data_IF_584689613400
#
_entry.id   IF_584689613400
#
_cell.length_a   1.000
_cell.length_b   1.000
_cell.length_c   1.000
_cell.angle_alpha   90.00
_cell.angle_beta   90.00
_cell.angle_gamma   90.00
#
_symmetry.space_group_name_H-M   'P 1'
#
loop_
_entity.id
_entity.type
_entity.pdbx_description
1 polymer ?
#
# COMPACT_ATOMS: atom_id res chain seq x y z
N UNK A 1 -17.50 12.71 17.75
CA UNK A 1 -16.30 13.27 17.23
C UNK A 1 -15.98 12.01 16.04
N UNK A 2 -15.34 11.79 14.95
CA UNK A 2 -15.51 10.39 14.29
C UNK A 2 -13.74 11.01 14.02
N UNK A 3 -12.89 10.22 14.94
CA UNK A 3 -11.29 9.77 14.62
C UNK A 3 -11.38 9.15 12.73
N UNK A 4 -10.70 10.12 12.14
CA UNK A 4 -10.26 10.59 10.79
C UNK A 4 -9.07 9.69 10.72
N UNK A 5 -8.98 8.26 10.66
CA UNK A 5 -7.69 7.50 10.54
C UNK A 5 -7.25 7.39 8.90
N UNK A 6 -6.52 8.26 8.39
CA UNK A 6 -5.77 8.28 7.25
C UNK A 6 -5.56 7.18 6.67
N UNK A 7 -5.55 5.96 5.70
CA UNK A 7 -4.77 4.95 5.17
C UNK A 7 -4.55 5.29 3.74
N UNK A 8 -3.42 4.38 3.56
CA UNK A 8 -2.93 4.53 2.43
C UNK A 8 -3.23 2.85 1.68
N UNK A 9 -3.34 3.00 0.77
CA UNK A 9 -3.22 1.84 0.08
C UNK A 9 -1.97 1.47 -0.76
N UNK A 10 -1.37 -0.05 -0.79
CA UNK A 10 -1.00 -0.15 -1.12
C UNK A 10 -1.04 -1.61 -2.23
N UNK A 11 -0.26 -1.86 -3.43
CA UNK A 11 -0.93 -2.77 -4.57
C UNK A 11 0.24 -3.76 -4.73
N UNK A 12 0.44 -5.28 -4.35
CA UNK A 12 1.33 -5.83 -4.43
C UNK A 12 1.10 -6.79 -5.86
N UNK A 13 1.88 -6.87 -6.77
CA UNK A 13 2.30 -7.93 -7.57
C UNK A 13 3.08 -8.82 -7.24
N UNK A 14 3.20 -10.02 -7.75
CA UNK A 14 3.62 -11.43 -8.09
C UNK A 14 3.51 -12.32 -9.08
N UNK A 15 4.31 -12.80 -9.50
CA UNK A 15 4.45 -14.33 -10.77
C UNK A 15 4.37 -15.44 -9.65
N UNK A 16 3.41 -16.43 -10.02
CA UNK A 16 3.71 -17.44 -9.57
C UNK A 16 4.76 -18.18 -10.16
N UNK A 17 5.66 -18.28 -11.03
CA UNK A 17 6.51 -18.74 -12.28
C UNK A 17 7.90 -18.21 -11.96
N UNK A 18 8.10 -16.83 -11.12
CA UNK A 18 9.08 -15.74 -10.91
C UNK A 18 9.32 -15.56 -9.46
N UNK A 19 9.14 -16.76 -8.43
CA UNK A 19 9.25 -16.20 -7.24
C UNK A 19 10.17 -15.09 -6.96
N UNK A 20 10.34 -14.21 -6.36
CA UNK A 20 10.67 -12.72 -6.09
C UNK A 20 10.81 -11.66 -6.57
N UNK A 21 10.12 -11.85 -8.17
CA UNK A 21 9.64 -10.54 -8.59
C UNK A 21 8.38 -10.41 -8.30
N UNK A 22 8.69 -9.52 -7.51
CA UNK A 22 7.71 -8.25 -7.09
C UNK A 22 7.49 -6.94 -7.09
N UNK A 23 6.32 -6.87 -7.59
CA UNK A 23 5.44 -5.52 -8.15
C UNK A 23 5.18 -4.80 -6.96
N UNK A 24 5.42 -3.57 -6.10
CA UNK A 24 4.88 -3.31 -5.19
C UNK A 24 4.35 -1.37 -5.56
N UNK A 25 3.62 -1.18 -5.19
CA UNK A 25 2.96 -0.24 -5.83
C UNK A 25 2.12 0.92 -5.00
N UNK A 26 2.28 1.74 -4.16
CA UNK A 26 1.65 2.21 -3.47
C UNK A 26 0.50 3.76 -4.01
N UNK A 27 -0.27 3.45 -4.09
CA UNK A 27 -1.46 4.21 -4.73
C UNK A 27 -1.24 5.47 -4.15
N UNK A 28 -1.35 6.33 -5.16
CA UNK A 28 -0.99 8.28 -4.72
C UNK A 28 -2.93 8.53 -3.50
N UNK A 29 -3.55 7.71 -3.44
CA UNK A 29 -4.76 8.12 -2.91
C UNK A 29 -4.68 7.77 -1.34
N UNK A 30 -5.20 8.44 -0.14
CA UNK A 30 -5.10 8.43 0.66
C UNK A 30 -6.62 8.39 1.42
N UNK A 31 -7.57 7.72 2.32
CA UNK A 31 -8.43 6.86 2.38
C UNK A 31 -8.97 7.23 3.49
N UNK A 32 -10.12 7.97 3.96
CA UNK A 32 -10.29 8.41 5.27
C UNK A 32 -10.63 7.17 6.21
N UNK A 33 -10.87 5.91 6.10
CA UNK A 33 -11.06 4.62 6.84
C UNK A 33 -10.81 3.40 6.13
N UNK A 34 -10.35 2.49 7.11
CA UNK A 34 -9.73 0.79 6.25
C UNK A 34 -10.77 0.67 5.14
N UNK A 35 -12.06 0.67 5.54
CA UNK A 35 -13.28 -0.14 4.86
C UNK A 35 -13.31 0.76 3.28
N UNK A 36 -13.35 1.90 3.03
CA UNK A 36 -12.86 2.51 1.95
C UNK A 36 -11.66 2.09 1.25
N UNK A 37 -10.72 2.03 1.79
CA UNK A 37 -9.48 1.61 1.53
C UNK A 37 -9.53 -0.08 0.85
N UNK A 38 -10.07 -0.42 1.71
CA UNK A 38 -10.52 -2.06 1.46
C UNK A 38 -11.18 -1.97 -0.24
N UNK A 39 -12.26 -1.41 -0.26
CA UNK A 39 -13.42 -1.39 -1.17
C UNK A 39 -12.55 -1.13 -2.29
N UNK A 40 -11.92 -0.07 -2.17
CA UNK A 40 -10.97 0.15 -3.75
C UNK A 40 -10.03 -0.63 -3.63
N UNK A 41 -8.93 -0.84 -2.87
CA UNK A 41 -8.08 -1.83 -2.99
C UNK A 41 -8.71 -3.41 -3.88
N UNK A 42 -9.47 -3.90 -3.16
CA UNK A 42 -10.08 -5.22 -3.54
C UNK A 42 -10.94 -4.85 -5.10
N UNK A 43 -11.02 -4.09 -5.18
CA UNK A 43 -11.51 -3.49 -6.70
C UNK A 43 -10.73 -3.24 -7.97
N UNK A 44 -9.44 -2.45 -7.51
CA UNK A 44 -8.35 -2.51 -8.10
C UNK A 44 -7.76 -3.62 -8.42
N UNK A 45 -6.83 -4.59 -7.29
CA UNK A 45 -6.42 -6.10 -7.08
C UNK A 45 -7.29 -7.01 -8.11
N UNK A 46 -8.21 -6.96 -8.09
CA UNK A 46 -9.24 -7.89 -9.23
C UNK A 46 -9.42 -7.09 -10.89
N UNK A 47 -8.77 -6.25 -10.99
CA UNK A 47 -9.18 -5.40 -12.00
C UNK A 47 -7.06 -5.95 -12.27
N UNK A 48 -6.72 -5.60 -11.83
CA UNK A 48 -4.90 -5.92 -12.47
C UNK A 48 -4.58 -7.34 -12.86
N UNK A 49 -4.94 -8.14 -11.62
CA UNK A 49 -4.94 -9.66 -11.41
C UNK A 49 -5.73 -9.97 -12.79
N UNK A 50 -7.26 -9.57 -13.60
CA UNK A 50 -7.93 -9.85 -14.18
C UNK A 50 -6.75 -9.77 -15.92
N UNK A 51 -6.40 -7.94 -15.61
CA UNK A 51 -5.30 -7.93 -16.87
C UNK A 51 -4.18 -8.68 -16.96
N UNK A 52 -3.80 -8.80 -16.31
CA UNK A 52 -2.26 -9.31 -15.82
C UNK A 52 -2.68 -11.37 -16.65
N UNK A 53 -3.55 -11.42 -15.69
CA UNK A 53 -4.18 -13.18 -16.61
C UNK A 53 -3.73 -13.53 -18.21
N UNK A 54 -4.43 -12.59 -19.20
CA UNK A 54 -4.01 -12.34 -20.41
C UNK A 54 -2.71 -12.37 -20.78
N UNK A 55 -1.72 -11.37 -20.40
CA UNK A 55 -0.16 -11.06 -20.50
C UNK A 55 0.89 -11.65 -20.01
N UNK A 56 0.64 -11.46 -18.56
CA UNK A 56 1.64 -11.83 -17.62
C UNK A 56 1.92 -12.78 -16.84
N UNK A 57 0.32 -13.62 -16.65
CA UNK A 57 0.35 -14.64 -15.46
C UNK A 57 0.68 -14.13 -14.10
N UNK A 58 1.12 -12.37 -13.93
CA UNK A 58 0.88 -12.01 -12.58
C UNK A 58 -0.66 -12.06 -11.70
N UNK A 59 -0.86 -11.92 -10.72
CA UNK A 59 -1.29 -12.13 -9.52
C UNK A 59 -1.01 -10.80 -8.44
N UNK A 60 -2.04 -10.12 -8.83
CA UNK A 60 -2.27 -8.98 -7.61
C UNK A 60 -3.30 -8.79 -6.16
N UNK A 61 -2.68 -8.37 -5.16
CA UNK A 61 -3.33 -8.33 -4.08
C UNK A 61 -3.11 -6.67 -3.41
N UNK A 62 -4.19 -6.26 -2.90
CA UNK A 62 -4.43 -5.02 -1.91
C UNK A 62 -3.74 -5.34 -0.57
N UNK A 63 -2.96 -4.44 -0.04
CA UNK A 63 -3.38 -3.81 1.63
C UNK A 63 -3.30 -2.59 1.84
N UNK A 64 -3.99 -2.73 2.75
CA UNK A 64 -4.18 -1.02 3.44
C UNK A 64 -3.74 -0.99 4.59
N UNK A 65 -2.66 0.03 4.94
CA UNK A 65 -2.23 0.36 5.67
C UNK A 65 -2.46 1.84 6.84
N UNK A 66 -2.63 1.89 7.61
CA UNK A 66 -2.48 3.65 8.54
C UNK A 66 -1.60 4.34 8.57
N UNK A 67 -2.02 5.69 8.69
CA UNK A 67 -0.39 6.73 8.13
C UNK A 67 -0.01 6.91 9.61
N UNK A 68 0.92 6.19 9.73
CA UNK A 68 1.41 6.22 11.22
C UNK A 68 0.91 8.19 11.67
N UNK A 69 0.83 8.48 12.95
CA UNK A 69 1.01 9.78 13.46
C UNK A 69 2.05 10.10 13.25
N UNK A 70 2.19 11.90 13.73
CA UNK A 70 3.60 12.36 13.23
C UNK A 70 4.49 11.80 14.60
N UNK A 71 4.33 11.95 15.60
CA UNK A 71 4.53 11.54 16.79
C UNK A 71 5.43 9.68 16.85
N UNK A 72 4.38 9.14 16.25
CA UNK A 72 4.81 7.47 15.81
C UNK A 72 6.00 7.55 14.71
N UNK A 73 6.20 8.62 14.09
CA UNK A 73 7.17 8.69 12.88
C UNK A 73 8.15 9.44 13.82
N UNK A 74 8.03 10.20 14.60
CA UNK A 74 9.06 10.83 15.26
C UNK A 74 9.96 9.90 15.81
N UNK A 75 9.44 9.25 17.06
CA UNK A 75 9.84 8.49 17.70
C UNK A 75 9.99 7.16 16.95
N UNK A 76 9.78 6.65 15.80
CA UNK A 76 10.51 5.89 14.71
C UNK A 76 11.83 6.29 14.55
N UNK A 77 11.80 7.29 13.67
CA UNK A 77 13.23 7.92 12.59
C UNK A 77 13.44 9.32 12.79
N UNK A 78 13.22 10.24 14.20
CA UNK A 78 13.50 11.33 14.94
C UNK A 78 14.81 10.96 14.89
N UNK A 79 15.52 10.27 15.35
CA UNK A 79 16.98 10.18 16.05
C UNK A 79 18.08 10.30 14.87
N UNK A 80 17.70 10.07 13.53
CA UNK A 80 19.00 10.56 12.63
C UNK A 80 19.30 11.91 12.32
N UNK A 81 18.37 13.01 12.26
CA UNK A 81 19.56 14.02 11.89
C UNK A 81 21.17 14.56 13.05
N UNK A 82 22.05 13.65 12.69
CA UNK A 82 23.63 14.34 12.43
C UNK A 82 23.35 15.82 12.26
N UNK A 83 23.57 16.80 12.71
CA UNK A 83 24.03 18.14 12.08
C UNK A 83 25.36 17.37 11.52
N UNK A 84 24.96 18.03 10.00
CA UNK A 84 26.42 18.23 9.53
C UNK A 84 26.93 19.39 9.76
N UNK A 85 28.32 19.29 9.97
CA UNK A 85 29.11 20.36 10.84
C UNK A 85 29.27 20.97 9.35
#
# INVERSE_FOLDING_TARGET
MIEIVPVMLFILGWHPDKPGDIDLQRVEVIFASPAECEAAGSKMASRMTQAAAEQSGATYEHRCMEIPAVEEFEAAFGGERSPAK
#
